data_IF_655872477123
#
_entry.id   IF_655872477123
#
_cell.length_a   1.000
_cell.length_b   1.000
_cell.length_c   1.000
_cell.angle_alpha   90.00
_cell.angle_beta   90.00
_cell.angle_gamma   90.00
#
_symmetry.space_group_name_H-M   'P 1'
#
loop_
_entity.id
_entity.type
_entity.pdbx_description
1 polymer ?
#
# COMPACT_ATOMS: atom_id res chain seq x y z
N UNK A 1 -14.05 -2.48 -2.73
CA UNK A 1 -12.75 -2.25 -2.11
C UNK A 1 -12.87 -1.53 -1.14
N UNK A 2 -13.52 -0.72 -0.76
CA UNK A 2 -13.67 0.47 0.35
C UNK A 2 -14.19 -0.41 1.63
N UNK A 3 -14.29 -1.34 1.63
CA UNK A 3 -14.21 -2.50 3.34
C UNK A 3 -12.68 -2.81 3.37
N UNK A 4 -12.53 -2.77 5.02
CA UNK A 4 -11.15 -2.88 5.35
C UNK A 4 -10.83 -4.48 4.96
N UNK A 5 -11.67 -4.96 5.01
CA UNK A 5 -11.41 -6.91 3.90
C UNK A 5 -11.01 -6.50 2.86
N UNK A 6 -11.13 -5.71 1.91
CA UNK A 6 -11.09 -5.44 0.23
C UNK A 6 -9.56 -4.83 0.37
N UNK A 7 -9.00 -4.00 1.31
CA UNK A 7 -7.94 -2.98 1.50
C UNK A 7 -7.02 -4.09 2.29
N UNK A 8 -7.35 -5.06 2.79
CA UNK A 8 -6.42 -6.45 3.54
C UNK A 8 -6.45 -6.99 2.45
N UNK A 9 -7.25 -7.42 1.64
CA UNK A 9 -6.51 -8.10 0.09
C UNK A 9 -6.16 -7.47 -0.97
N UNK A 10 -6.31 -6.44 -1.13
CA UNK A 10 -5.10 -5.44 -2.03
C UNK A 10 -3.76 -4.95 -1.24
N UNK A 11 -3.85 -5.01 0.16
CA UNK A 11 -2.49 -5.30 0.73
C UNK A 11 -1.82 -6.69 0.83
N UNK A 12 -2.80 -7.76 0.80
CA UNK A 12 -1.75 -8.98 0.49
C UNK A 12 -1.50 -9.07 -1.43
N UNK A 13 -2.31 -8.82 -1.85
CA UNK A 13 -1.58 -8.64 -3.43
C UNK A 13 -0.25 -7.74 -3.65
N UNK A 14 -0.37 -6.65 -3.14
CA UNK A 14 0.99 -5.68 -2.62
C UNK A 14 2.43 -6.41 -2.64
N UNK A 15 1.93 -7.35 -1.54
CA UNK A 15 2.88 -7.97 -0.34
C UNK A 15 3.60 -9.22 -1.75
N UNK A 16 2.67 -9.86 -1.97
CA UNK A 16 2.74 -10.95 -3.29
C UNK A 16 3.57 -10.83 -4.43
N UNK A 17 3.22 -9.01 -5.21
CA UNK A 17 3.69 -8.84 -6.05
C UNK A 17 5.24 -8.45 -5.66
N UNK A 18 5.83 -7.60 -4.55
CA UNK A 18 6.60 -7.58 -3.94
C UNK A 18 7.89 -8.72 -3.93
N UNK A 19 7.17 -10.06 -3.30
CA UNK A 19 8.34 -11.61 -3.41
C UNK A 19 7.77 -11.27 -4.60
N UNK A 20 7.61 -11.53 -5.48
CA UNK A 20 7.45 -11.85 -6.97
C UNK A 20 8.84 -11.16 -7.68
N UNK A 21 9.06 -9.66 -7.26
CA UNK A 21 10.06 -8.95 -7.52
C UNK A 21 11.33 -9.90 -7.23
N UNK A 22 11.10 -10.06 -5.91
CA UNK A 22 12.66 -10.65 -5.52
C UNK A 22 13.18 -11.71 -5.62
N UNK A 23 11.90 -12.36 -6.38
CA UNK A 23 12.27 -13.79 -7.15
C UNK A 23 13.07 -13.38 -8.42
N UNK A 24 12.38 -12.39 -9.23
CA UNK A 24 12.24 -12.19 -10.33
C UNK A 24 14.16 -11.73 -10.64
N UNK A 25 14.24 -10.89 -9.91
CA UNK A 25 15.94 -10.41 -9.79
C UNK A 25 16.87 -11.51 -9.55
N UNK A 26 16.59 -12.71 -8.16
CA UNK A 26 17.28 -13.69 -7.88
C UNK A 26 17.76 -14.46 -8.98
N UNK A 27 16.41 -14.71 -10.01
CA UNK A 27 16.49 -15.57 -11.27
C UNK A 27 17.11 -14.61 -12.15
N UNK A 28 17.35 -13.16 -12.28
CA UNK A 28 18.13 -12.66 -13.37
C UNK A 28 17.23 -12.61 -14.19
N UNK A 29 15.67 -12.26 -14.29
CA UNK A 29 14.56 -12.14 -15.05
C UNK A 29 14.29 -10.65 -15.18
N UNK A 30 15.16 -9.73 -14.09
CA UNK A 30 14.87 -8.30 -14.10
C UNK A 30 16.30 -7.54 -14.00
N UNK A 31 16.44 -6.69 -14.03
CA UNK A 31 17.74 -5.85 -13.43
C UNK A 31 17.43 -5.05 -11.95
N UNK A 32 18.71 -4.73 -11.12
CA UNK A 32 18.08 -4.57 -10.23
C UNK A 32 17.90 -3.14 -10.01
N UNK A 33 18.23 -2.17 -10.93
CA UNK A 33 17.31 -1.05 -11.22
C UNK A 33 16.00 -1.03 -11.52
N UNK A 34 15.70 -1.61 -12.17
CA UNK A 34 13.90 -2.34 -12.47
C UNK A 34 13.25 -2.51 -11.14
N UNK A 35 14.18 -3.87 -10.39
CA UNK A 35 13.87 -4.21 -9.01
C UNK A 35 13.70 -2.99 -8.09
N UNK A 36 14.20 -2.02 -8.21
CA UNK A 36 14.14 -0.97 -7.35
C UNK A 36 13.42 -0.29 -7.48
N UNK A 37 12.66 0.32 -8.92
CA UNK A 37 11.81 1.29 -8.73
C UNK A 37 10.56 0.37 -8.64
N UNK A 38 10.15 -0.80 -8.99
CA UNK A 38 9.11 -1.48 -9.26
C UNK A 38 8.92 -1.58 -7.23
N UNK A 39 9.99 -1.95 -6.97
CA UNK A 39 9.71 -2.00 -4.77
C UNK A 39 9.18 -1.35 -4.35
N UNK A 40 9.73 0.90 -4.66
CA UNK A 40 9.73 1.92 -4.18
C UNK A 40 8.04 2.47 -4.76
N UNK A 41 7.81 2.00 -5.79
CA UNK A 41 6.21 2.21 -6.17
C UNK A 41 5.20 1.05 -5.49
N UNK A 42 5.40 0.03 -5.13
CA UNK A 42 4.86 -1.02 -4.59
C UNK A 42 4.70 -0.57 -2.44
N UNK A 43 5.92 -0.04 -2.07
CA UNK A 43 5.96 0.60 -0.83
C UNK A 43 4.83 1.54 -1.11
N UNK A 44 4.83 2.79 -1.65
CA UNK A 44 4.10 3.49 -1.87
C UNK A 44 2.70 3.09 -1.62
N UNK A 45 1.94 2.32 -3.01
CA UNK A 45 0.92 1.67 -2.66
C UNK A 45 0.49 1.01 -1.62
N UNK A 46 1.34 0.44 -1.12
CA UNK A 46 1.00 -0.37 0.59
C UNK A 46 1.33 0.68 1.35
N UNK A 47 1.72 2.04 1.54
CA UNK A 47 1.33 3.40 2.69
C UNK A 47 0.06 4.00 2.79
N UNK A 48 -0.07 4.12 1.34
CA UNK A 48 -1.34 4.42 1.24
C UNK A 48 -2.80 3.53 1.67
N UNK A 49 -2.93 2.07 0.93
CA UNK A 49 -3.67 1.57 1.62
C UNK A 49 -3.69 1.27 3.26
N UNK A 50 -2.37 1.50 3.74
CA UNK A 50 -2.14 1.14 5.54
C UNK A 50 -2.75 2.34 5.91
N UNK A 51 -2.47 3.78 5.45
CA UNK A 51 -3.11 5.34 5.52
C UNK A 51 -4.63 4.88 5.32
N UNK A 52 -5.17 4.33 4.74
CA UNK A 52 -6.94 4.62 4.70
C UNK A 52 -7.40 3.60 5.32
N UNK A 53 -6.62 1.97 5.73
CA UNK A 53 -7.06 1.63 7.04
C UNK A 53 -7.03 2.66 8.26
N UNK A 54 -6.23 3.30 8.54
CA UNK A 54 -5.84 4.17 9.64
C UNK A 54 -7.43 4.85 9.59
N UNK A 55 -7.85 5.95 8.55
CA UNK A 55 -8.49 6.81 8.58
C UNK A 55 -9.84 5.78 8.63
N UNK A 56 -10.04 5.02 8.41
CA UNK A 56 -11.76 4.48 8.63
C UNK A 56 -11.73 3.74 10.18
N UNK A 57 -10.75 3.39 10.38
CA UNK A 57 -10.47 2.97 12.30
C UNK A 57 -10.85 4.70 13.00
N UNK A 58 -10.01 5.69 12.31
CA UNK A 58 -10.28 6.44 13.50
C UNK A 58 -11.79 7.06 13.17
N UNK A 59 -12.40 7.23 12.38
CA UNK A 59 -13.75 7.60 11.99
C UNK A 59 -14.32 6.52 12.87
N UNK A 60 -14.65 5.52 12.68
CA UNK A 60 -15.12 4.52 13.30
C UNK A 60 -14.92 4.69 14.63
N UNK A 61 -13.92 5.08 15.38
CA UNK A 61 -13.53 5.74 16.79
C UNK A 61 -14.19 6.79 17.10
N UNK A 62 -14.43 8.07 16.56
CA UNK A 62 -15.05 8.99 16.49
C UNK A 62 -16.50 9.22 16.08
N UNK A 63 -17.01 7.85 15.88
CA UNK A 63 -18.59 7.90 15.16
C UNK A 63 -18.99 8.38 14.13
N UNK A 64 -18.20 8.72 13.10
CA UNK A 64 -18.01 8.75 11.91
C UNK A 64 -18.55 7.18 10.92
N UNK A 65 -18.43 7.84 9.38
CA UNK A 65 -18.37 6.54 8.92
C UNK A 65 -16.85 6.49 8.18
N UNK A 66 -16.96 4.95 8.02
CA UNK A 66 -15.32 4.49 7.84
C UNK A 66 -15.76 5.00 6.02
N UNK A 67 -17.04 4.86 5.36
CA UNK A 67 -17.13 5.00 4.25
C UNK A 67 -15.95 6.73 3.66
N UNK A 68 -16.48 7.72 4.46
CA UNK A 68 -16.12 8.81 4.29
C UNK A 68 -14.47 9.14 4.17
N UNK A 69 -13.60 7.88 4.57
CA UNK A 69 -12.46 7.83 4.24
C UNK A 69 -12.27 7.57 2.86
N UNK A 70 -11.06 8.42 2.31
CA UNK A 70 -10.43 8.18 1.36
C UNK A 70 -8.79 8.44 0.40
N UNK A 71 -8.32 7.55 0.22
CA UNK A 71 -6.89 7.18 0.09
C UNK A 71 -6.47 9.04 -0.73
N UNK A 72 -5.58 9.22 0.09
CA UNK A 72 -4.77 10.50 0.52
C UNK A 72 -3.94 10.29 -1.29
N UNK A 73 -3.45 10.87 -1.50
CA UNK A 73 -1.58 11.56 -2.22
C UNK A 73 -0.60 10.71 -2.01
N UNK A 74 0.12 10.04 -2.47
CA UNK A 74 1.59 9.56 -2.21
C UNK A 74 2.21 10.63 -1.65
N UNK A 75 1.77 11.74 -2.22
CA UNK A 75 3.21 12.89 -1.32
C UNK A 75 2.45 13.22 -0.01
N UNK A 76 1.25 13.32 0.42
CA UNK A 76 1.02 13.50 1.36
C UNK A 76 1.07 12.58 2.66
N UNK A 77 0.46 11.39 2.31
CA UNK A 77 1.08 9.51 2.74
C UNK A 77 2.93 9.88 3.30
N UNK A 78 3.61 9.72 1.98
CA UNK A 78 4.90 10.30 2.53
C UNK A 78 5.80 10.97 3.80
N UNK A 79 4.61 12.02 3.42
CA UNK A 79 5.32 13.06 4.28
C UNK A 79 5.36 12.78 5.87
N UNK A 80 4.26 12.07 5.98
CA UNK A 80 4.01 11.19 8.07
C UNK A 80 5.61 10.22 8.15
N UNK A 81 5.85 9.84 7.14
CA UNK A 81 6.84 8.64 7.22
C UNK A 81 8.11 8.75 7.56
N UNK A 82 8.35 10.49 7.00
CA UNK A 82 9.63 10.80 6.86
C UNK A 82 10.03 11.50 8.45
#
# INVERSE_FOLDING_TARGET
>A
MTTDQGIHEHIAALVAEEKSLRDQLASAQITPDDEHARLKALEIQLDQAWDLLRQRRALRETGGSPDDAAERPASVVESYLE
#
